data_IF_518377724440
#
_entry.id   IF_518377724440
#
_cell.length_a   1.000
_cell.length_b   1.000
_cell.length_c   1.000
_cell.angle_alpha   90.00
_cell.angle_beta   90.00
_cell.angle_gamma   90.00
#
_symmetry.space_group_name_H-M   'P 1'
#
loop_
_entity.id
_entity.type
_entity.pdbx_description
1 polymer ?
#
# COMPACT_ATOMS: atom_id res chain seq x y z
N UNK A 1 -24.00 4.59 40.16
CA UNK A 1 -23.44 2.73 39.66
C UNK A 1 -23.61 3.14 37.85
N UNK A 2 -23.02 3.95 37.16
CA UNK A 2 -23.28 3.04 35.32
C UNK A 2 -21.97 3.34 34.21
N UNK A 3 -21.35 4.39 34.72
CA UNK A 3 -20.60 4.59 34.12
C UNK A 3 -18.80 3.98 33.81
N UNK A 4 -18.78 2.85 34.90
CA UNK A 4 -17.21 2.50 34.63
C UNK A 4 -18.11 1.12 33.95
N UNK A 5 -18.80 0.50 34.37
CA UNK A 5 -18.89 -0.87 33.68
C UNK A 5 -19.29 -1.03 32.25
N UNK A 6 -18.63 0.46 31.64
CA UNK A 6 -19.02 0.64 29.61
C UNK A 6 -17.64 0.33 29.32
N UNK A 7 -16.66 0.73 30.53
CA UNK A 7 -14.90 1.19 30.50
C UNK A 7 -14.18 -0.37 30.07
N UNK A 8 -14.97 -1.11 31.17
CA UNK A 8 -14.04 -2.53 31.41
C UNK A 8 -14.89 -3.04 29.95
N UNK A 9 -15.54 -3.34 29.81
CA UNK A 9 -16.32 -4.19 28.83
C UNK A 9 -15.39 -3.52 27.14
N UNK A 10 -15.03 -2.51 27.00
CA UNK A 10 -14.00 -2.21 26.32
C UNK A 10 -12.41 -2.28 26.38
N UNK A 11 -11.99 -1.92 26.68
CA UNK A 11 -10.64 -2.42 27.59
C UNK A 11 -10.34 -4.34 27.45
N UNK A 12 -11.30 -5.46 27.74
CA UNK A 12 -11.15 -6.78 27.49
C UNK A 12 -11.68 -6.97 25.91
N UNK A 13 -11.96 -5.88 25.01
CA UNK A 13 -12.32 -6.42 24.09
C UNK A 13 -10.99 -6.19 23.42
N UNK A 14 -10.08 -5.30 23.26
CA UNK A 14 -9.21 -4.38 22.75
C UNK A 14 -7.73 -5.33 23.37
N UNK A 15 -7.82 -5.67 24.68
CA UNK A 15 -6.69 -6.80 24.80
C UNK A 15 -7.20 -8.06 23.80
N UNK A 16 -8.33 -8.32 23.84
CA UNK A 16 -8.65 -9.79 22.98
C UNK A 16 -8.44 -9.81 21.65
N UNK A 17 -8.36 -8.17 20.98
CA UNK A 17 -7.87 -7.65 19.75
C UNK A 17 -5.93 -8.20 19.56
N UNK A 18 -5.37 -7.51 20.77
CA UNK A 18 -4.06 -7.33 20.50
C UNK A 18 -3.57 -9.35 21.28
N UNK A 19 -4.22 -9.28 21.69
CA UNK A 19 -3.61 -11.45 21.73
C UNK A 19 -3.46 -11.89 20.26
N UNK A 20 -4.85 -11.90 19.71
CA UNK A 20 -5.12 -12.37 18.56
C UNK A 20 -4.07 -11.76 17.60
N UNK A 21 -3.32 -10.39 17.55
CA UNK A 21 -2.64 -9.76 16.45
C UNK A 21 -1.10 -10.67 17.03
N UNK A 22 -0.45 -10.84 18.52
CA UNK A 22 0.98 -11.74 18.30
C UNK A 22 0.55 -13.37 18.34
N UNK A 23 -0.72 -13.48 19.09
CA UNK A 23 -1.24 -14.88 18.53
C UNK A 23 -0.99 -15.52 17.04
N UNK A 24 -1.59 -14.53 16.62
CA UNK A 24 -1.37 -14.73 14.66
C UNK A 24 0.20 -14.89 14.23
N UNK A 25 0.48 -13.97 14.72
CA UNK A 25 2.26 -14.55 14.14
C UNK A 25 3.11 -15.47 14.71
N UNK A 26 2.46 -15.81 16.37
CA UNK A 26 3.36 -17.04 16.87
C UNK A 26 2.56 -18.21 16.67
N UNK A 27 1.16 -18.43 16.29
CA UNK A 27 0.34 -19.61 15.37
C UNK A 27 0.35 -19.38 13.90
N UNK A 28 1.23 -18.53 13.60
CA UNK A 28 1.22 -18.80 12.02
C UNK A 28 2.57 -19.11 12.01
N UNK A 29 3.60 -19.17 13.14
CA UNK A 29 4.85 -20.14 12.88
C UNK A 29 4.50 -21.42 13.70
N UNK A 30 3.96 -21.41 14.65
CA UNK A 30 3.25 -22.77 15.46
C UNK A 30 2.59 -23.28 14.45
N UNK A 31 1.20 -22.58 14.22
CA UNK A 31 0.60 -23.08 12.96
C UNK A 31 1.40 -23.76 11.71
N UNK A 32 2.42 -23.15 11.24
CA UNK A 32 3.05 -23.66 10.23
C UNK A 32 3.56 -24.51 10.05
N UNK A 33 3.92 -24.68 11.89
CA UNK A 33 4.74 -26.14 12.23
C UNK A 33 3.33 -27.60 12.39
N UNK A 34 2.42 -27.58 12.98
CA UNK A 34 0.96 -28.22 13.17
C UNK A 34 1.15 -28.74 12.01
N UNK A 35 0.49 -27.64 11.19
CA UNK A 35 0.02 -28.15 9.79
C UNK A 35 1.16 -28.48 8.74
N UNK A 36 2.83 -28.34 9.07
CA UNK A 36 2.91 -29.11 8.25
C UNK A 36 3.25 -30.28 8.81
N UNK A 37 2.93 -30.41 10.01
CA UNK A 37 3.06 -31.81 10.92
C UNK A 37 1.57 -32.48 10.70
N UNK A 38 0.70 -31.62 10.84
CA UNK A 38 -1.05 -32.49 10.39
C UNK A 38 -0.63 -32.60 9.32
N UNK A 39 -0.34 -31.97 7.69
CA UNK A 39 -0.17 -32.17 6.73
C UNK A 39 0.57 -33.45 6.14
N UNK A 40 1.89 -33.99 6.64
CA UNK A 40 2.82 -34.94 7.00
C UNK A 40 1.88 -36.18 7.33
N UNK A 41 1.50 -36.05 8.42
CA UNK A 41 0.32 -36.99 9.11
C UNK A 41 -0.48 -37.35 8.20
N UNK A 42 -1.37 -36.83 7.47
CA UNK A 42 -2.35 -36.73 6.64
C UNK A 42 -1.95 -37.33 5.51
N UNK A 43 -0.65 -36.73 5.30
CA UNK A 43 0.06 -37.55 3.81
C UNK A 43 0.19 -39.32 4.02
N UNK A 44 1.13 -38.99 4.68
CA UNK A 44 1.17 -40.80 5.57
C UNK A 44 0.34 -41.75 6.15
N UNK A 45 -0.95 -41.21 6.23
CA UNK A 45 -2.22 -42.13 6.34
C UNK A 45 -2.68 -41.78 4.84
N UNK A 46 -3.05 -41.07 4.15
CA UNK A 46 -3.77 -41.16 2.59
C UNK A 46 -3.17 -41.77 1.59
N UNK A 47 -1.63 -42.06 1.81
CA UNK A 47 -1.03 -42.84 0.57
C UNK A 47 -0.98 -44.34 1.21
N UNK A 48 -1.54 -44.53 2.28
CA UNK A 48 -1.60 -45.74 2.41
C UNK A 48 -2.87 -46.57 2.56
N UNK A 49 -4.09 -46.15 1.78
CA UNK A 49 -5.08 -46.70 1.40
C UNK A 49 -5.61 -45.68 0.86
N UNK A 50 -6.49 -46.33 -0.95
CA UNK A 50 -7.60 -46.21 -1.37
C UNK A 50 -6.63 -45.94 -3.00
N UNK A 51 -7.85 -46.00 -3.98
CA UNK A 51 -7.22 -46.43 -5.54
C UNK A 51 -7.07 -44.97 -6.39
N UNK A 52 -6.83 -44.69 -7.37
CA UNK A 52 -6.19 -43.85 -8.37
C UNK A 52 -6.98 -42.34 -8.37
N UNK A 53 -8.69 -42.66 -8.46
CA UNK A 53 -9.09 -41.57 -8.54
C UNK A 53 -9.03 -40.36 -7.32
N UNK A 54 -8.88 -40.72 -6.18
CA UNK A 54 -9.28 -40.01 -4.75
C UNK A 54 -7.46 -39.21 -4.50
N UNK A 55 -7.00 -39.71 -5.08
CA UNK A 55 -5.43 -39.28 -5.23
C UNK A 55 -4.83 -38.08 -6.15
N UNK A 56 -5.96 -38.01 -7.46
CA UNK A 56 -6.20 -37.43 -7.90
C UNK A 56 -6.53 -35.48 -7.52
N UNK A 57 -7.65 -36.02 -6.60
CA UNK A 57 -8.77 -34.96 -6.05
C UNK A 57 -7.88 -34.41 -4.75
N UNK A 58 -7.25 -34.97 -3.92
CA UNK A 58 -6.17 -34.64 -3.00
C UNK A 58 -4.97 -34.03 -3.61
N UNK A 59 -4.20 -34.20 -4.48
CA UNK A 59 -3.14 -33.73 -5.05
C UNK A 59 -3.63 -32.40 -5.81
N UNK A 60 -5.17 -31.84 -6.37
CA UNK A 60 -5.58 -30.74 -7.11
C UNK A 60 -6.01 -30.05 -5.74
N UNK A 61 -6.34 -30.44 -4.39
CA UNK A 61 -6.95 -29.72 -3.34
C UNK A 61 -5.30 -28.81 -2.76
N UNK A 62 -4.39 -30.18 -2.78
CA UNK A 62 -2.91 -29.38 -2.54
C UNK A 62 -2.33 -28.30 -3.00
N UNK A 63 -2.36 -28.85 -4.62
CA UNK A 63 -2.18 -27.87 -5.97
C UNK A 63 -2.59 -26.38 -5.41
N UNK A 64 -4.06 -26.34 -4.88
CA UNK A 64 -4.89 -25.30 -5.19
C UNK A 64 -4.45 -24.56 -4.00
N UNK A 65 -4.10 -24.81 -2.78
CA UNK A 65 -3.41 -24.35 -1.24
C UNK A 65 -2.53 -23.60 -1.58
N UNK A 66 -1.70 -23.90 -2.52
CA UNK A 66 -0.11 -23.47 -2.96
C UNK A 66 -0.30 -22.45 -4.07
N UNK A 67 -1.52 -22.14 -4.26
CA UNK A 67 -1.53 -21.35 -5.24
C UNK A 67 -1.85 -19.79 -4.75
N UNK A 68 -2.49 -20.03 -3.16
CA UNK A 68 -3.44 -18.27 -2.69
C UNK A 68 -2.31 -17.48 -2.29
N UNK A 69 -1.17 -17.99 -1.65
CA UNK A 69 0.12 -17.44 -1.06
C UNK A 69 0.54 -16.37 -1.60
N UNK A 70 1.10 -16.74 -2.96
CA UNK A 70 1.71 -16.06 -4.44
C UNK A 70 1.62 -15.08 -4.27
N UNK A 71 0.45 -14.49 -4.52
CA UNK A 71 -0.43 -13.39 -4.97
C UNK A 71 0.06 -12.27 -4.50
N UNK A 72 0.29 -11.97 -3.05
CA UNK A 72 0.52 -10.83 -1.98
C UNK A 72 1.94 -9.53 -2.17
N UNK A 73 2.95 -10.83 -2.93
CA UNK A 73 4.19 -10.31 -3.21
C UNK A 73 4.63 -10.11 -4.59
N UNK A 74 3.63 -10.53 -5.56
CA UNK A 74 3.70 -10.18 -7.18
C UNK A 74 3.90 -8.78 -7.31
N UNK A 75 4.79 -8.49 -8.02
CA UNK A 75 5.37 -7.35 -9.11
C UNK A 75 4.05 -6.82 -9.07
N UNK A 76 3.99 -5.41 -9.40
CA UNK A 76 3.08 -4.53 -9.10
C UNK A 76 3.31 -4.58 -10.79
N UNK A 77 2.05 -4.25 -11.76
CA UNK A 77 2.28 -4.15 -13.50
C UNK A 77 1.68 -3.02 -13.82
N UNK A 78 2.09 -2.15 -15.03
CA UNK A 78 2.20 -1.07 -15.21
C UNK A 78 0.52 -1.72 -16.45
N UNK A 79 -0.16 -0.64 -17.10
CA UNK A 79 -1.10 -0.91 -18.02
C UNK A 79 -0.64 -2.05 -19.14
N UNK A 80 1.00 -1.96 -19.49
CA UNK A 80 1.15 -3.02 -20.51
C UNK A 80 1.50 -4.24 -20.06
N UNK A 81 1.04 -4.42 -18.86
CA UNK A 81 1.27 -6.07 -17.58
C UNK A 81 2.69 -6.18 -17.85
N UNK A 82 3.46 -5.09 -17.79
CA UNK A 82 5.08 -5.46 -17.32
C UNK A 82 5.16 -5.26 -16.03
N UNK A 83 6.09 -5.70 -15.15
CA UNK A 83 6.41 -4.83 -14.05
C UNK A 83 7.33 -4.01 -13.76
N UNK A 84 6.73 -2.69 -12.69
CA UNK A 84 7.37 -1.61 -12.65
C UNK A 84 8.61 -2.19 -11.52
N UNK A 85 9.49 -1.09 -12.41
CA UNK A 85 10.93 -0.83 -11.93
C UNK A 85 11.21 0.47 -11.31
N UNK A 86 12.10 0.03 -10.64
CA UNK A 86 12.54 1.20 -9.58
C UNK A 86 13.42 2.20 -10.64
N UNK A 87 13.54 3.55 -10.33
CA UNK A 87 13.98 4.58 -11.05
C UNK A 87 13.50 4.67 -12.51
N UNK A 88 12.86 4.38 -12.69
CA UNK A 88 11.63 4.36 -13.68
C UNK A 88 10.35 5.37 -13.33
N UNK A 89 9.64 6.07 -14.15
CA UNK A 89 8.84 7.21 -14.07
C UNK A 89 7.71 6.58 -14.95
N UNK A 90 6.32 6.72 -13.68
CA UNK A 90 4.76 6.13 -14.02
C UNK A 90 3.88 7.29 -13.63
N UNK A 91 3.59 7.42 -14.61
CA UNK A 91 1.94 8.32 -13.92
C UNK A 91 1.33 7.22 -13.29
N UNK A 92 0.84 7.43 -12.33
CA UNK A 92 -0.24 7.45 -11.34
C UNK A 92 -1.88 7.59 -11.94
N UNK A 93 -2.37 7.11 -12.24
CA UNK A 93 -4.05 7.24 -13.06
C UNK A 93 -4.88 6.51 -12.66
N UNK A 94 -6.29 7.30 -12.51
CA UNK A 94 -7.11 6.52 -11.81
C UNK A 94 -7.96 5.19 -13.28
N UNK A 95 -8.70 3.92 -12.19
CA UNK A 95 -8.94 2.98 -13.31
C UNK A 95 -10.34 3.55 -13.54
N UNK A 96 -11.10 4.36 -12.94
CA UNK A 96 -12.32 4.68 -13.63
C UNK A 96 -12.52 6.25 -14.22
N UNK A 97 -12.52 6.29 -15.66
CA UNK A 97 -12.73 7.41 -16.24
C UNK A 97 -13.76 8.71 -15.70
N UNK A 98 -13.54 9.77 -16.33
CA UNK A 98 -14.49 10.95 -15.65
C UNK A 98 -14.54 11.63 -14.47
N UNK A 99 -13.62 10.63 -13.72
CA UNK A 99 -13.38 11.13 -12.15
C UNK A 99 -12.08 11.50 -12.03
N UNK A 100 -11.58 12.60 -13.22
CA UNK A 100 -9.96 13.63 -12.85
C UNK A 100 -9.09 12.64 -13.77
N UNK A 101 -8.32 13.20 -13.49
CA UNK A 101 -6.62 12.94 -14.56
C UNK A 101 -5.92 12.29 -13.26
N UNK A 102 -4.55 12.10 -13.80
CA UNK A 102 -3.46 11.42 -13.05
C UNK A 102 -2.83 12.39 -11.43
N UNK A 103 -1.81 12.26 -10.96
CA UNK A 103 -1.32 12.59 -9.41
C UNK A 103 -0.76 13.89 -9.48
N UNK A 104 -0.52 15.34 -8.81
CA UNK A 104 0.44 16.25 -9.53
C UNK A 104 0.38 16.55 -7.93
N UNK A 105 0.97 17.75 -8.09
CA UNK A 105 1.46 18.74 -7.00
C UNK A 105 0.76 20.00 -6.92
N UNK A 106 0.11 20.33 -6.02
CA UNK A 106 -0.40 21.51 -5.98
C UNK A 106 -0.11 22.41 -4.41
N UNK A 107 -0.20 23.68 -4.35
CA UNK A 107 0.30 24.85 -3.57
C UNK A 107 -1.24 24.71 -2.58
N UNK A 108 -1.55 23.88 -1.15
CA UNK A 108 -2.47 23.59 -0.59
C UNK A 108 -2.83 25.23 0.11
N UNK A 109 -1.97 25.75 0.49
CA UNK A 109 -3.06 27.21 0.99
C UNK A 109 -3.66 27.77 0.17
N UNK A 110 -4.29 28.59 0.62
CA UNK A 110 -5.14 29.59 -0.43
C UNK A 110 -4.35 31.24 -0.46
N UNK A 111 -3.40 31.49 0.19
CA UNK A 111 -2.69 32.71 0.68
C UNK A 111 -1.88 32.93 -0.41
N UNK A 112 -0.67 31.39 -1.26
CA UNK A 112 -0.04 31.51 -1.85
C UNK A 112 0.29 30.77 -2.49
N UNK A 113 0.47 31.03 -4.27
CA UNK A 113 0.57 29.83 -5.40
C UNK A 113 2.01 29.65 -4.74
N UNK A 114 2.71 30.17 -3.96
CA UNK A 114 4.22 30.05 -3.48
C UNK A 114 4.77 29.09 -1.97
N UNK A 115 3.26 28.38 -1.63
CA UNK A 115 3.34 27.80 -0.17
C UNK A 115 3.54 26.62 -0.48
N UNK A 116 4.92 25.98 0.39
CA UNK A 116 5.52 25.30 0.77
C UNK A 116 5.72 24.33 1.73
N UNK A 117 5.77 22.70 2.03
CA UNK A 117 5.87 22.13 0.95
C UNK A 117 4.27 22.42 0.02
N UNK A 118 4.45 21.78 -0.93
CA UNK A 118 3.12 21.23 -2.24
C UNK A 118 2.69 19.76 -1.40
N UNK A 119 1.40 19.46 -1.54
CA UNK A 119 0.40 18.54 -1.60
C UNK A 119 0.78 18.11 -3.04
N UNK A 120 -0.03 16.22 -2.67
CA UNK A 120 -0.54 15.46 -3.54
C UNK A 120 -1.70 15.73 -3.69
N UNK A 121 -2.02 16.08 -5.44
CA UNK A 121 -3.20 16.14 -5.68
C UNK A 121 -3.65 15.44 -6.66
N UNK A 122 -4.88 15.48 -7.34
CA UNK A 122 -5.43 14.30 -8.27
C UNK A 122 -5.43 15.65 -9.84
N UNK A 123 -5.36 15.81 -10.72
CA UNK A 123 -5.72 16.39 -11.71
C UNK A 123 -7.32 16.47 -12.04
N UNK A 124 -7.88 17.70 -12.46
CA UNK A 124 -9.09 17.55 -12.68
C UNK A 124 -9.67 17.35 -13.94
N UNK A 125 -8.58 17.25 -15.18
CA UNK A 125 -9.08 16.61 -16.24
C UNK A 125 -8.99 15.62 -16.27
N UNK A 126 -9.66 14.43 -16.84
CA UNK A 126 -9.00 13.37 -17.29
C UNK A 126 -8.07 13.33 -17.96
N UNK A 127 -8.00 14.02 -19.09
CA UNK A 127 -6.83 14.07 -20.14
C UNK A 127 -5.34 14.48 -19.77
N UNK A 128 -4.97 15.20 -18.46
CA UNK A 128 -4.01 15.38 -17.90
C UNK A 128 -3.31 14.01 -17.16
N UNK A 129 -2.50 13.68 -17.78
CA UNK A 129 -1.84 12.77 -16.94
C UNK A 129 -0.97 12.64 -15.63
N UNK A 130 -1.12 13.94 -15.59
CA UNK A 130 0.30 14.59 -14.40
C UNK A 130 1.22 14.65 -14.06
N UNK A 131 1.84 14.41 -12.89
CA UNK A 131 3.45 14.17 -13.23
C UNK A 131 3.69 12.61 -12.94
N UNK A 132 4.97 12.44 -13.83
CA UNK A 132 5.43 11.14 -13.27
C UNK A 132 5.90 10.58 -11.88
N UNK A 133 5.90 9.32 -11.48
CA UNK A 133 6.67 9.46 -10.21
C UNK A 133 7.45 7.93 -10.14
N UNK A 134 8.24 8.31 -9.46
CA UNK A 134 9.14 7.26 -9.43
C UNK A 134 9.42 6.56 -7.81
N UNK A 135 9.53 5.00 -7.71
CA UNK A 135 9.03 4.06 -6.56
C UNK A 135 10.82 3.70 -6.24
N UNK A 136 10.70 3.94 -5.19
CA UNK A 136 11.97 3.57 -4.17
C UNK A 136 11.57 2.30 -3.43
N UNK A 137 11.61 0.82 -3.51
CA UNK A 137 11.57 -0.21 -2.89
C UNK A 137 12.36 -0.28 -1.19
N UNK A 138 12.30 -1.05 -0.60
CA UNK A 138 12.74 -1.16 0.77
C UNK A 138 12.70 -2.92 0.74
N UNK A 139 13.68 -3.25 1.34
CA UNK A 139 15.36 -3.06 0.68
C UNK A 139 15.58 -2.69 -0.61
N UNK A 140 16.51 -1.84 -0.39
CA UNK A 140 17.08 -1.40 -1.47
C UNK A 140 17.87 -2.67 -2.57
N UNK A 141 17.82 -2.44 -3.84
CA UNK A 141 18.34 -2.98 -4.76
C UNK A 141 17.47 -4.23 -5.24
N UNK A 142 15.99 -4.15 -4.59
CA UNK A 142 15.13 -5.21 -5.08
C UNK A 142 14.95 -4.48 -7.24
N UNK A 143 14.69 -5.60 -7.68
CA UNK A 143 14.33 -5.63 -9.45
C UNK A 143 13.04 -5.13 -9.69
N UNK A 144 12.27 -5.10 -8.84
CA UNK A 144 10.90 -4.82 -9.31
C UNK A 144 10.15 -3.99 -7.64
N UNK A 145 9.19 -3.46 -8.46
CA UNK A 145 8.04 -2.65 -7.20
C UNK A 145 7.39 -4.05 -7.57
N UNK A 146 7.53 -4.39 -5.87
CA UNK A 146 6.32 -5.47 -5.03
C UNK A 146 5.50 -5.25 -4.24
N UNK A 147 4.21 -5.49 -4.61
CA UNK A 147 2.47 -5.41 -3.82
C UNK A 147 3.40 -5.54 -2.04
N UNK A 148 2.45 -5.11 -1.80
CA UNK A 148 2.69 -4.73 0.09
C UNK A 148 3.97 -4.55 0.50
N UNK A 149 5.12 -3.97 -0.26
CA UNK A 149 6.48 -3.87 0.00
C UNK A 149 6.31 -2.34 0.42
N UNK A 150 6.92 -1.66 1.61
CA UNK A 150 7.32 -0.27 2.27
C UNK A 150 8.35 -0.02 0.84
N UNK A 151 7.37 0.63 0.11
CA UNK A 151 8.41 1.92 -0.44
C UNK A 151 8.39 3.63 -0.53
N UNK A 152 9.06 4.06 -1.00
CA UNK A 152 9.03 5.70 -0.96
C UNK A 152 8.49 5.99 -2.33
N UNK A 153 7.39 6.87 -2.65
CA UNK A 153 7.48 7.67 -4.11
C UNK A 153 7.60 9.23 -3.58
N UNK A 154 8.41 9.15 -5.16
CA UNK A 154 8.54 10.61 -5.38
C UNK A 154 7.83 10.93 -6.66
N UNK A 155 7.80 12.62 -7.34
CA UNK A 155 7.50 12.78 -8.08
C UNK A 155 9.04 13.38 -8.94
N UNK A 156 9.11 12.73 -10.13
CA UNK A 156 10.32 13.10 -11.18
C UNK A 156 9.88 14.58 -12.30
N UNK A 157 9.96 15.83 -11.20
CA UNK A 157 9.31 16.74 -11.82
C UNK A 157 10.57 17.78 -10.31
N UNK A 158 10.95 18.74 -11.37
CA UNK A 158 11.00 20.01 -10.82
C UNK A 158 9.90 21.29 -9.89
N UNK A 159 10.40 21.31 -8.66
CA UNK A 159 9.48 22.21 -8.16
C UNK A 159 10.06 23.58 -7.86
N UNK A 160 9.17 24.55 -7.33
CA UNK A 160 9.57 25.97 -6.72
C UNK A 160 9.94 25.82 -5.16
N UNK A 161 9.53 24.74 -4.62
CA UNK A 161 9.85 24.29 -3.50
C UNK A 161 11.36 23.67 -3.52
N UNK A 162 12.36 24.27 -2.02
CA UNK A 162 13.10 23.62 -2.12
C UNK A 162 13.44 22.33 -1.63
N UNK A 163 12.40 21.68 -0.68
CA UNK A 163 12.05 20.60 -0.56
C UNK A 163 12.02 19.26 -1.34
N UNK A 164 12.51 18.00 -0.95
CA UNK A 164 12.31 17.16 -1.79
C UNK A 164 10.67 17.17 -2.46
N UNK A 165 10.32 16.34 -3.64
CA UNK A 165 9.33 15.81 -4.01
C UNK A 165 8.53 14.44 -3.36
N UNK A 166 9.82 14.06 -2.69
CA UNK A 166 9.36 12.75 -1.57
C UNK A 166 8.18 12.89 -1.38
N UNK A 167 7.25 11.51 -1.15
CA UNK A 167 6.15 11.78 -0.49
C UNK A 167 6.08 11.63 0.99
N UNK A 168 5.14 12.17 1.79
CA UNK A 168 5.31 12.00 2.88
C UNK A 168 3.55 11.61 3.60
N UNK A 169 3.44 11.44 5.01
CA UNK A 169 1.88 11.43 4.76
C UNK A 169 1.75 12.75 6.53
N UNK A 170 0.97 13.88 5.91
CA UNK A 170 1.83 15.10 7.00
C UNK A 170 0.59 14.56 8.31
N UNK A 171 1.14 15.96 9.13
CA UNK A 171 0.04 15.77 10.52
C UNK A 171 -0.95 16.42 10.05
N UNK A 172 -1.70 16.01 11.32
CA UNK A 172 -3.46 16.34 10.99
C UNK A 172 -3.45 18.00 10.73
N UNK A 173 -4.05 18.19 9.67
CA UNK A 173 -4.46 19.69 9.85
C UNK A 173 -5.71 20.23 10.68
N UNK A 174 -4.94 20.99 11.33
CA UNK A 174 -5.46 21.76 12.19
C UNK A 174 -7.16 22.24 11.64
N UNK A 175 -7.66 22.38 9.99
CA UNK A 175 -8.77 22.99 10.00
C UNK A 175 -9.48 22.29 9.87
N UNK A 176 -9.01 20.98 9.08
CA UNK A 176 -10.10 20.01 8.52
C UNK A 176 -9.83 18.61 8.91
N UNK A 177 -9.02 18.79 10.23
CA UNK A 177 -9.00 17.12 10.46
C UNK A 177 -8.46 16.13 10.01
N UNK A 178 -8.17 16.42 8.60
CA UNK A 178 -7.64 15.30 7.84
C UNK A 178 -5.80 15.41 7.73
N UNK A 179 -5.43 13.79 7.40
CA UNK A 179 -3.78 13.79 6.50
C UNK A 179 -3.72 14.11 5.14
N UNK A 180 -3.19 14.68 4.84
CA UNK A 180 -2.36 14.89 3.40
C UNK A 180 -1.54 14.08 2.69
N UNK A 181 -1.69 13.69 1.59
CA UNK A 181 -0.16 13.28 1.36
C UNK A 181 0.51 14.72 0.78
N UNK A 182 2.06 14.99 1.46
CA UNK A 182 2.26 16.10 0.95
C UNK A 182 4.12 15.57 0.85
N UNK A 183 4.57 16.45 -0.19
CA UNK A 183 6.37 16.73 -0.27
C UNK A 183 6.98 17.04 0.81
N UNK A 184 8.42 16.88 0.26
CA UNK A 184 9.17 17.42 0.96
C UNK A 184 9.54 16.05 2.63
N UNK A 185 9.53 14.70 1.92
CA UNK A 185 9.64 13.79 2.55
C UNK A 185 11.30 13.52 2.34
N UNK A 186 12.06 12.44 3.48
CA UNK A 186 13.76 12.00 2.81
C UNK A 186 13.04 10.66 2.30
N UNK A 187 13.98 10.24 1.36
CA UNK A 187 14.15 8.72 0.78
C UNK A 187 15.55 8.73 1.86
N UNK A 188 15.52 7.34 1.62
CA UNK A 188 16.71 6.71 3.21
C UNK A 188 16.98 5.54 4.22
N UNK A 189 16.88 5.13 5.29
CA UNK A 189 16.88 4.14 5.52
C UNK A 189 15.73 3.79 6.59
N UNK A 190 15.66 2.59 6.60
CA UNK A 190 13.91 2.54 7.36
C UNK A 190 14.30 2.82 8.78
N UNK A 191 13.45 3.69 9.36
CA UNK A 191 13.42 4.25 11.42
C UNK A 191 12.22 4.65 11.26
N UNK A 192 12.03 5.20 12.74
CA UNK A 192 11.16 5.69 13.61
C UNK A 192 10.70 6.91 13.13
N UNK A 193 11.45 7.54 12.74
CA UNK A 193 11.64 9.34 12.31
C UNK A 193 11.24 9.30 10.93
N UNK A 194 11.63 8.20 9.95
CA UNK A 194 11.00 8.52 8.76
C UNK A 194 9.43 7.22 7.92
N UNK A 195 9.01 6.97 9.48
CA UNK A 195 7.87 6.46 9.34
C UNK A 195 6.82 6.94 8.08
N UNK A 196 6.69 7.98 8.68
CA UNK A 196 5.83 8.75 7.61
C UNK A 196 6.14 8.83 6.15
N UNK A 197 7.21 8.66 5.55
CA UNK A 197 8.10 8.61 4.25
C UNK A 197 7.24 7.50 3.66
N UNK A 198 6.62 6.34 3.94
CA UNK A 198 6.74 4.64 3.62
C UNK A 198 5.21 4.91 3.16
N UNK A 199 4.81 4.10 2.12
CA UNK A 199 3.76 3.86 1.46
C UNK A 199 3.99 2.34 1.02
N UNK A 200 3.05 1.47 1.10
CA UNK A 200 2.73 0.25 -0.35
C UNK A 200 1.67 0.61 -1.46
N UNK A 201 1.68 -0.41 -1.92
CA UNK A 201 0.93 -0.78 -3.27
C UNK A 201 0.38 -1.81 -2.88
N UNK A 202 -1.21 -1.93 -2.77
CA UNK A 202 -1.48 -3.05 -2.97
C UNK A 202 -2.37 -3.69 -3.93
N UNK A 203 -2.99 -4.53 -4.18
CA UNK A 203 -3.83 -4.98 -5.45
C UNK A 203 -5.81 -4.26 -4.53
N UNK A 204 -6.22 -4.07 -5.45
CA UNK A 204 -7.63 -3.53 -4.96
C UNK A 204 -8.56 -4.07 -6.00
N UNK A 205 -8.33 -4.09 -6.93
CA UNK A 205 -8.71 -5.46 -7.88
C UNK A 205 -8.46 -6.08 -8.89
N UNK A 206 -8.56 -6.53 -10.05
CA UNK A 206 -8.16 -7.73 -10.68
C UNK A 206 -7.24 -6.96 -11.77
N UNK A 207 -7.04 -5.81 -12.09
CA UNK A 207 -6.71 -5.02 -12.94
C UNK A 207 -5.80 -3.33 -12.46
N UNK A 208 -6.20 -3.24 -11.07
CA UNK A 208 -5.93 -1.79 -10.60
C UNK A 208 -5.48 -2.57 -9.13
N UNK A 209 -4.80 -1.42 -8.48
CA UNK A 209 -3.98 -1.01 -7.40
C UNK A 209 -4.77 0.02 -6.60
N UNK A 210 -4.70 -0.22 -5.09
CA UNK A 210 -4.54 0.64 -4.12
C UNK A 210 -3.38 1.40 -3.47
N UNK A 211 -2.97 2.76 -2.94
CA UNK A 211 -1.94 3.37 -2.31
C UNK A 211 -2.26 3.26 -0.65
N UNK A 212 -1.30 2.59 -0.32
CA UNK A 212 -1.41 2.31 0.95
C UNK A 212 -0.50 3.03 2.48
N UNK A 213 -0.90 3.59 3.22
CA UNK A 213 0.09 4.11 4.18
C UNK A 213 -0.23 3.22 5.53
N UNK A 214 0.72 1.99 5.54
CA UNK A 214 1.27 1.25 6.74
C UNK A 214 2.47 0.84 6.74
N UNK A 215 3.21 1.56 7.32
CA UNK A 215 5.02 1.54 7.37
C UNK A 215 4.59 0.39 8.49
N UNK A 216 5.63 -0.88 7.57
CA UNK A 216 6.41 -2.16 8.32
C UNK A 216 7.85 -2.03 8.92
N UNK A 217 8.58 -0.50 8.78
CA UNK A 217 9.80 -0.25 8.56
C UNK A 217 10.09 0.30 10.14
N UNK A 218 9.50 0.13 11.13
CA UNK A 218 9.13 -0.06 12.36
C UNK A 218 8.38 -0.75 13.12
N UNK A 219 9.09 -1.72 13.47
CA UNK A 219 7.59 -2.65 14.39
C UNK A 219 7.27 -2.43 15.64
N UNK A 220 8.20 -1.55 16.45
CA UNK A 220 7.80 -0.82 17.91
C UNK A 220 7.19 0.33 18.05
N UNK A 221 6.88 0.75 16.79
CA UNK A 221 6.27 2.46 16.45
C UNK A 221 4.53 1.84 16.30
N UNK A 222 4.13 3.26 17.32
CA UNK A 222 2.70 2.86 16.99
C UNK A 222 2.38 4.04 15.74
N UNK A 223 2.21 3.15 14.50
CA UNK A 223 2.36 3.83 13.10
C UNK A 223 0.51 4.59 12.91
N UNK A 224 0.34 5.27 11.99
CA UNK A 224 -1.17 5.08 11.57
C UNK A 224 -1.22 4.76 9.83
N UNK A 225 -2.14 3.68 10.46
CA UNK A 225 -2.73 3.00 9.27
C UNK A 225 -4.01 3.41 8.24
N UNK A 226 -3.59 3.29 7.37
CA UNK A 226 -4.99 3.97 6.01
C UNK A 226 -4.69 3.61 4.92
N UNK A 227 -5.59 3.11 3.71
CA UNK A 227 -5.74 3.34 2.64
C UNK A 227 -5.29 5.15 1.96
N UNK A 228 -4.89 5.09 0.93
CA UNK A 228 -5.01 6.49 0.67
C UNK A 228 -6.01 6.57 -0.86
N UNK A 229 -6.76 8.09 -0.66
CA UNK A 229 -7.73 8.26 -1.32
C UNK A 229 -7.93 9.56 -1.63
N UNK A 230 -8.56 10.03 -2.66
CA UNK A 230 -8.83 11.29 -3.26
C UNK A 230 -10.34 12.09 -2.62
N UNK A 231 -10.14 13.29 -1.72
CA UNK A 231 -11.26 13.74 -1.18
C UNK A 231 -11.01 15.10 -2.03
N UNK A 232 -12.37 16.09 -1.87
CA UNK A 232 -12.55 17.10 -2.48
C UNK A 232 -12.42 17.91 -1.25
N UNK A 233 -11.63 19.41 -1.36
CA UNK A 233 -11.91 20.56 -0.47
C UNK A 233 -11.28 21.66 -1.11
N UNK A 234 -11.67 22.85 -1.22
CA UNK A 234 -11.86 24.19 -1.62
C UNK A 234 -11.94 24.19 -3.37
N UNK A 235 -12.73 23.08 -3.69
CA UNK A 235 -12.65 22.48 -5.41
C UNK A 235 -11.26 21.96 -5.47
N UNK A 236 -10.57 21.74 -5.23
CA UNK A 236 -8.82 20.66 -5.30
C UNK A 236 -9.24 19.53 -5.35
N UNK A 237 -8.58 18.60 -5.54
CA UNK A 237 -8.57 17.06 -5.43
C UNK A 237 -7.33 16.67 -4.48
N UNK A 238 -7.56 16.69 -3.08
CA UNK A 238 -6.15 16.04 -2.56
C UNK A 238 -6.20 14.75 -2.10
N UNK A 239 -4.56 13.77 -2.09
CA UNK A 239 -4.52 12.61 -1.97
C UNK A 239 -4.34 12.76 0.07
N UNK A 240 -4.83 11.94 0.63
CA UNK A 240 -4.63 11.37 1.90
C UNK A 240 -5.20 10.43 2.58
N UNK A 241 -5.06 10.43 3.72
CA UNK A 241 -6.29 9.24 4.34
C UNK A 241 -7.69 9.61 4.42
N UNK A 242 -8.16 9.20 3.90
CA UNK A 242 -10.21 9.05 3.65
C UNK A 242 -10.30 7.68 3.43
N UNK A 243 -10.93 7.56 3.97
CA UNK A 243 -11.90 5.97 3.86
C UNK A 243 -12.09 5.61 2.88
N UNK A 244 -11.98 5.84 2.26
CA UNK A 244 -12.37 5.56 0.15
C UNK A 244 -11.04 4.76 -0.91
N UNK A 245 -10.65 3.79 -0.79
CA UNK A 245 -9.31 3.50 -1.38
C UNK A 245 -9.52 4.30 -2.76
N UNK A 246 -8.36 4.72 -2.88
CA UNK A 246 -7.67 5.64 -4.66
C UNK A 246 -7.63 4.75 -5.31
N UNK A 247 -8.85 3.93 -6.42
CA UNK A 247 -8.12 2.39 -7.23
C UNK A 247 -7.46 3.77 -8.70
N UNK A 248 -6.44 3.02 -8.55
CA UNK A 248 -5.36 3.25 -9.78
C UNK A 248 -4.81 2.11 -10.90
N UNK A 249 -4.51 2.30 -11.65
CA UNK A 249 -3.48 1.96 -12.38
C UNK A 249 -2.29 2.91 -12.82
N UNK A 250 -0.82 2.06 -13.23
CA UNK A 250 0.65 2.69 -13.56
C UNK A 250 0.83 2.37 -14.96
N UNK A 251 0.58 3.76 -15.40
CA UNK A 251 0.99 3.85 -16.94
C UNK A 251 2.43 4.43 -16.95
N UNK A 252 3.47 3.41 -18.05
CA UNK A 252 4.85 3.81 -18.19
C UNK A 252 5.00 5.06 -18.74
N UNK A 253 5.68 6.20 -17.84
CA UNK A 253 6.02 7.32 -18.62
C UNK A 253 6.52 7.25 -20.41
N UNK A 254 7.83 6.12 -20.60
CA UNK A 254 8.53 6.46 -21.80
C UNK A 254 7.81 4.95 -22.22
N UNK A 255 7.05 4.92 -23.17
CA UNK A 255 6.45 3.52 -23.38
C UNK A 255 7.52 3.17 -24.98
N UNK A 256 8.47 2.60 -25.01
CA UNK A 256 9.38 2.25 -26.29
C UNK A 256 11.11 2.25 -25.75
N UNK A 257 11.00 2.34 -24.70
CA UNK A 257 12.57 2.59 -24.30
C UNK A 257 13.31 0.76 -23.84
N UNK A 258 12.87 0.06 -23.91
CA UNK A 258 13.35 -1.45 -23.41
C UNK A 258 14.20 -1.92 -24.39
N UNK A 259 15.26 -2.04 -24.45
CA UNK A 259 16.21 -3.11 -24.70
C UNK A 259 16.01 -4.35 -23.54
#
# INVERSE_FOLDING_TARGET
>A
MSLNARAEKGWQKQERCKQTGNAHYALSSVSTRIHMLAQAAILKAAVNNFGNMKVLVVLCFLLCSASAEATIFASVRDTDGRSLRPSHEYYILPLFRGRGGGLTLAAHSNESSFACPLAVAQERSEVDSGLPVIFSPAPEGSEFVKMSTDLHVRFSAATICVQSTVWQLGDVDASTGRRYVISGGVEGSPSAGTASNWFKIERYGERDYKLVHCPSVCQVCKVVCGDVGVFVEGGKRWLGLDGDPFSVIFKNAHPGTGN
#
